data_IF_857364368025
#
_entry.id   IF_857364368025
#
_cell.length_a   1.000
_cell.length_b   1.000
_cell.length_c   1.000
_cell.angle_alpha   90.00
_cell.angle_beta   90.00
_cell.angle_gamma   90.00
#
_symmetry.space_group_name_H-M   'P 1'
#
loop_
_entity.id
_entity.type
_entity.pdbx_description
1 polymer ?
#
# COMPACT_ATOMS: atom_id res chain seq x y z
N UNK A 1 13.62 -51.01 6.76
CA UNK A 1 14.37 -49.86 6.94
C UNK A 1 14.42 -48.94 5.65
N UNK A 2 12.97 -48.23 6.10
CA UNK A 2 12.31 -47.24 4.42
C UNK A 2 12.75 -46.22 3.91
N UNK A 3 13.46 -46.14 3.38
CA UNK A 3 13.72 -45.07 2.51
C UNK A 3 13.10 -44.48 1.77
N UNK A 4 12.29 -42.98 2.73
CA UNK A 4 11.42 -41.94 2.68
C UNK A 4 11.90 -41.13 0.96
N UNK A 5 11.01 -41.28 0.31
CA UNK A 5 11.02 -40.47 -1.15
C UNK A 5 11.17 -39.17 -0.76
N UNK A 6 11.76 -38.15 -1.17
CA UNK A 6 11.32 -37.29 -1.20
C UNK A 6 10.53 -36.17 -2.36
N UNK A 7 9.56 -36.14 -1.82
CA UNK A 7 8.50 -35.65 -2.68
C UNK A 7 9.36 -33.79 -2.87
N UNK A 8 9.33 -33.57 -4.37
CA UNK A 8 9.16 -32.52 -5.09
C UNK A 8 8.47 -31.84 -4.52
N UNK A 9 8.34 -30.94 -4.04
CA UNK A 9 7.09 -29.50 -3.70
C UNK A 9 7.51 -29.07 -4.76
N UNK A 10 5.64 -28.67 -5.66
CA UNK A 10 6.33 -27.95 -7.30
C UNK A 10 6.15 -26.68 -7.01
N UNK A 11 6.81 -25.63 -7.69
CA UNK A 11 6.60 -24.63 -8.36
C UNK A 11 5.22 -24.45 -8.64
N UNK A 12 3.98 -23.46 -7.58
CA UNK A 12 3.01 -23.47 -8.52
C UNK A 12 3.13 -21.90 -9.19
N UNK A 13 4.30 -21.84 -9.84
CA UNK A 13 4.24 -20.23 -10.52
C UNK A 13 2.87 -20.14 -11.38
N UNK A 14 1.58 -19.91 -11.12
CA UNK A 14 0.57 -19.97 -12.07
C UNK A 14 0.53 -18.66 -12.57
N UNK A 15 0.98 -18.61 -13.78
CA UNK A 15 0.97 -17.15 -14.41
C UNK A 15 -0.64 -16.97 -14.57
N UNK A 16 -0.80 -15.63 -13.69
CA UNK A 16 -2.35 -15.28 -13.08
C UNK A 16 -2.95 -14.90 -14.61
N UNK A 17 -4.13 -15.50 -14.93
CA UNK A 17 -5.08 -15.15 -15.94
C UNK A 17 -5.29 -13.87 -15.11
N UNK A 18 -5.13 -12.72 -16.57
CA UNK A 18 -6.06 -11.17 -16.31
C UNK A 18 -7.18 -11.52 -15.60
N UNK A 19 -6.89 -10.46 -14.49
CA UNK A 19 -8.32 -10.38 -13.76
C UNK A 19 -8.72 -9.13 -14.16
N UNK A 20 -10.14 -9.05 -14.45
CA UNK A 20 -10.65 -7.72 -14.71
C UNK A 20 -10.33 -6.86 -13.89
N UNK A 21 -9.51 -6.83 -12.77
CA UNK A 21 -9.16 -5.43 -12.02
C UNK A 21 -7.93 -5.04 -12.56
N UNK A 22 -7.32 -5.90 -13.20
CA UNK A 22 -5.46 -5.67 -14.12
C UNK A 22 -5.84 -4.68 -15.55
N UNK A 23 -7.56 -4.56 -15.71
CA UNK A 23 -7.43 -3.49 -16.89
C UNK A 23 -7.80 -2.12 -15.66
N UNK A 24 -7.53 -1.98 -14.20
CA UNK A 24 -7.64 -0.76 -13.79
C UNK A 24 -6.17 -0.05 -13.61
N UNK A 25 -6.18 1.55 -13.41
CA UNK A 25 -5.39 1.89 -12.32
C UNK A 25 -4.36 1.22 -11.75
N UNK A 26 -3.01 1.35 -11.20
CA UNK A 26 -2.19 1.54 -9.81
C UNK A 26 -2.87 2.44 -9.07
N UNK A 27 -2.03 2.01 -7.92
CA UNK A 27 -1.52 2.95 -7.32
C UNK A 27 0.11 2.28 -6.42
N UNK A 28 0.74 3.33 -6.92
CA UNK A 28 2.42 3.01 -7.03
C UNK A 28 2.67 3.86 -5.96
N UNK A 29 3.59 3.15 -5.22
CA UNK A 29 4.28 3.70 -4.02
C UNK A 29 5.96 3.60 -4.13
N UNK A 30 6.71 4.82 -4.62
CA UNK A 30 8.47 4.21 -4.73
C UNK A 30 8.71 5.02 -3.61
N UNK A 31 10.55 4.55 -2.74
CA UNK A 31 10.62 5.24 -2.16
C UNK A 31 10.05 5.15 -0.38
N UNK A 32 9.02 4.30 -0.03
CA UNK A 32 8.69 4.50 1.12
C UNK A 32 9.39 4.56 2.48
N UNK A 33 9.80 5.17 3.09
CA UNK A 33 10.52 5.48 4.22
C UNK A 33 9.81 5.51 5.42
N UNK A 34 8.76 5.74 5.47
CA UNK A 34 7.99 6.22 6.78
C UNK A 34 8.25 4.93 8.18
N UNK A 35 8.53 5.66 9.35
CA UNK A 35 9.34 4.55 10.06
C UNK A 35 10.16 4.27 9.82
N UNK A 36 10.38 2.54 9.68
CA UNK A 36 11.10 1.31 9.55
C UNK A 36 11.28 0.89 8.58
N UNK A 37 10.43 1.43 7.47
CA UNK A 37 10.31 1.37 5.60
C UNK A 37 11.63 1.29 5.21
N UNK A 38 12.32 0.41 4.42
CA UNK A 38 13.66 0.25 3.99
C UNK A 38 13.13 0.94 2.61
N UNK A 39 13.02 2.10 1.95
CA UNK A 39 12.86 2.37 0.49
C UNK A 39 12.29 1.54 -0.90
N UNK A 40 10.79 0.93 0.17
CA UNK A 40 9.62 0.26 -0.25
C UNK A 40 9.08 0.70 -1.56
N UNK A 41 9.10 -0.09 -2.50
CA UNK A 41 8.46 0.33 -4.04
C UNK A 41 7.54 -0.64 -4.16
N UNK A 42 5.93 -0.59 -4.25
CA UNK A 42 4.80 -1.22 -4.68
C UNK A 42 3.91 -0.99 -5.10
N UNK A 43 3.00 -1.81 -6.18
CA UNK A 43 2.08 -1.25 -7.14
C UNK A 43 1.15 -1.66 -6.34
N UNK A 44 -0.11 -1.36 -6.17
CA UNK A 44 -1.27 -2.15 -5.80
C UNK A 44 -2.48 -1.86 -6.81
N UNK A 45 -3.30 -3.17 -7.13
CA UNK A 45 -3.59 -3.10 -7.82
C UNK A 45 -5.43 -2.07 -7.76
N UNK A 46 -6.04 -1.34 -8.17
CA UNK A 46 -7.03 -1.11 -7.63
C UNK A 46 -8.21 -1.75 -8.57
N UNK A 47 -9.60 -2.35 -7.37
CA UNK A 47 -10.35 -2.63 -7.31
C UNK A 47 -10.54 -4.25 -7.53
N UNK A 48 -8.98 -4.10 -6.57
CA UNK A 48 -8.93 -5.72 -5.82
C UNK A 48 -9.04 -5.77 -4.42
N UNK A 49 -9.07 -6.80 -3.80
CA UNK A 49 -8.75 -7.16 -2.34
C UNK A 49 -7.10 -7.36 -2.18
N UNK A 50 -6.67 -5.87 -1.88
CA UNK A 50 -5.22 -6.26 -1.36
C UNK A 50 -5.14 -6.30 0.22
N UNK A 51 -4.55 -7.86 0.71
CA UNK A 51 -4.22 -7.78 1.71
C UNK A 51 -2.41 -7.70 2.04
N UNK A 52 -2.08 -6.92 3.11
CA UNK A 52 -0.86 -6.66 3.86
C UNK A 52 -0.60 -7.53 4.75
N UNK A 53 0.05 -8.84 4.54
CA UNK A 53 0.23 -9.76 5.81
C UNK A 53 1.72 -9.93 6.21
N UNK A 54 1.95 -10.36 7.34
CA UNK A 54 3.43 -9.94 7.50
C UNK A 54 3.18 -10.14 8.93
N UNK A 55 4.41 -10.54 10.14
CA UNK A 55 4.69 -10.25 11.22
C UNK A 55 4.61 -8.83 11.83
N UNK A 56 4.49 -9.07 13.35
CA UNK A 56 4.85 -7.74 14.30
C UNK A 56 5.47 -6.63 13.63
N UNK A 57 5.90 -5.55 13.92
CA UNK A 57 7.07 -4.36 13.35
C UNK A 57 7.72 -4.94 12.07
N UNK A 58 7.32 -5.73 10.95
CA UNK A 58 7.60 -5.50 9.52
C UNK A 58 7.18 -4.56 8.43
N UNK A 59 6.58 -3.17 9.16
CA UNK A 59 6.47 -2.20 8.26
C UNK A 59 4.98 -1.64 7.75
N UNK A 60 3.60 -3.17 7.83
CA UNK A 60 2.82 -3.12 7.36
C UNK A 60 1.67 -1.83 7.68
N UNK A 61 1.62 -1.35 8.90
CA UNK A 61 1.01 -0.25 9.70
C UNK A 61 1.57 1.12 8.79
N UNK A 62 2.87 0.91 9.24
CA UNK A 62 3.52 2.03 8.80
C UNK A 62 3.68 2.44 6.95
N UNK A 63 3.74 1.36 5.79
CA UNK A 63 3.11 1.72 4.25
C UNK A 63 1.73 1.57 4.45
N UNK A 64 0.64 1.09 4.83
CA UNK A 64 -0.66 1.63 4.54
C UNK A 64 -1.21 2.52 5.39
N UNK A 65 -1.12 3.10 6.84
CA UNK A 65 -1.74 3.89 7.38
C UNK A 65 -0.39 5.08 7.60
N UNK A 66 0.51 5.38 7.78
CA UNK A 66 1.29 6.27 8.00
C UNK A 66 1.80 6.98 6.62
N UNK A 67 1.73 5.94 5.29
CA UNK A 67 2.11 6.58 3.94
C UNK A 67 0.58 6.52 3.08
N UNK A 68 0.20 5.19 2.85
CA UNK A 68 -0.84 5.62 2.04
C UNK A 68 -2.36 6.31 2.37
N UNK A 69 -2.80 6.05 3.65
CA UNK A 69 -3.60 6.67 4.17
C UNK A 69 -3.70 8.53 4.39
N UNK A 70 -2.25 8.70 5.10
CA UNK A 70 -1.89 9.89 5.19
C UNK A 70 -1.71 10.84 4.16
N UNK A 71 -1.14 10.10 3.14
CA UNK A 71 -1.45 11.21 2.01
C UNK A 71 -2.72 11.41 1.08
N UNK A 72 -3.52 10.27 1.27
CA UNK A 72 -5.13 10.54 0.83
C UNK A 72 -5.66 11.32 1.63
N UNK A 73 -5.78 11.57 2.77
CA UNK A 73 -6.07 12.40 3.89
C UNK A 73 -5.42 14.17 3.39
N UNK A 74 -4.43 13.99 3.07
CA UNK A 74 -3.64 15.14 2.95
C UNK A 74 -3.53 15.97 1.57
N UNK A 75 -4.22 15.06 0.58
CA UNK A 75 -4.85 15.54 -1.12
C UNK A 75 -6.05 15.86 -0.80
N UNK A 76 -7.01 15.64 0.70
CA UNK A 76 -8.50 16.26 0.42
C UNK A 76 -8.02 17.53 1.25
N UNK A 77 -7.60 17.13 1.90
CA UNK A 77 -7.24 18.94 2.82
C UNK A 77 -7.12 20.21 1.94
N UNK A 78 -6.20 20.31 0.51
CA UNK A 78 -5.94 20.71 -0.29
C UNK A 78 -6.74 21.32 -1.21
N UNK A 79 -8.05 20.37 -1.05
CA UNK A 79 -9.28 20.71 -1.85
C UNK A 79 -10.39 21.73 -0.89
N UNK A 80 -10.35 21.92 0.09
CA UNK A 80 -10.63 23.05 1.12
C UNK A 80 -10.84 24.42 1.01
N UNK A 81 -11.43 25.19 1.22
CA UNK A 81 -11.14 26.75 1.12
C UNK A 81 -10.38 27.19 1.92
N UNK A 82 -9.18 27.98 1.76
CA UNK A 82 -8.29 28.65 2.90
C UNK A 82 -8.84 28.92 4.20
N UNK A 83 -10.25 29.17 4.27
CA UNK A 83 -11.41 29.47 5.72
C UNK A 83 -11.22 28.46 6.32
N UNK A 84 -11.41 26.90 5.73
CA UNK A 84 -11.30 26.09 6.46
C UNK A 84 -10.35 25.09 6.67
N UNK A 85 -9.24 25.37 5.90
CA UNK A 85 -7.80 24.84 6.08
C UNK A 85 -7.34 25.18 7.80
N UNK A 86 -7.60 26.29 7.72
CA UNK A 86 -7.23 26.94 9.28
C UNK A 86 -7.44 26.16 10.13
N UNK A 87 -8.81 25.21 10.42
CA UNK A 87 -8.80 24.48 11.51
C UNK A 87 -8.91 23.06 11.28
N UNK A 88 -8.24 22.95 10.20
CA UNK A 88 -8.08 21.21 9.85
C UNK A 88 -6.91 21.25 10.30
N UNK A 89 -6.49 19.52 10.91
CA UNK A 89 -4.72 18.85 11.22
C UNK A 89 -4.16 19.08 10.14
N UNK A 90 -3.21 20.20 10.31
CA UNK A 90 -1.91 19.61 9.14
C UNK A 90 -1.29 18.29 8.87
N UNK A 91 -1.85 17.49 8.06
CA UNK A 91 -1.36 16.35 8.15
C UNK A 91 0.32 16.03 7.74
N UNK A 92 1.47 15.93 8.02
CA UNK A 92 2.42 16.16 7.61
C UNK A 92 2.81 14.85 6.73
N UNK A 93 3.79 15.29 5.10
CA UNK A 93 3.85 14.41 4.49
C UNK A 93 4.52 13.52 4.55
N UNK A 94 3.68 12.35 4.35
CA UNK A 94 4.88 10.95 4.65
C UNK A 94 6.08 11.04 3.72
N UNK A 95 7.34 10.74 4.04
CA UNK A 95 8.90 10.23 3.54
C UNK A 95 8.32 9.21 2.58
N UNK A 96 8.36 9.88 1.28
CA UNK A 96 7.71 8.96 0.18
C UNK A 96 8.31 9.52 -1.10
N UNK A 97 8.92 9.06 -1.71
CA UNK A 97 9.55 9.76 -3.60
C UNK A 97 8.68 9.83 -4.31
N UNK A 98 7.88 9.02 -4.47
CA UNK A 98 6.43 9.19 -5.53
C UNK A 98 5.42 8.39 -5.00
N UNK A 99 3.92 8.73 -4.76
CA UNK A 99 3.04 8.16 -4.56
C UNK A 99 1.60 8.58 -5.53
N UNK A 100 1.38 7.72 -6.36
CA UNK A 100 0.70 8.13 -7.75
C UNK A 100 -0.76 7.38 -7.84
N UNK A 101 -1.51 7.31 -7.99
CA UNK A 101 -2.73 6.74 -8.64
C UNK A 101 -3.70 7.00 -6.98
N UNK A 102 -3.09 7.65 -6.15
CA UNK A 102 -4.14 7.65 -4.84
C UNK A 102 -5.76 8.50 -5.19
N UNK A 103 -6.59 7.79 -4.28
CA UNK A 103 -8.40 7.87 -4.17
C UNK A 103 -8.30 8.23 -2.82
N UNK A 104 -9.50 9.24 -2.88
CA UNK A 104 -10.15 9.01 -1.22
C UNK A 104 -9.86 7.72 -0.55
N UNK A 105 -9.11 7.82 0.42
CA UNK A 105 -9.53 6.76 1.74
C UNK A 105 -10.16 6.70 2.65
N UNK A 106 -11.00 5.57 2.69
CA UNK A 106 -11.81 5.72 4.32
C UNK A 106 -11.03 4.68 5.17
N UNK A 107 -10.50 5.14 5.57
CA UNK A 107 -10.05 3.98 7.31
C UNK A 107 -10.93 3.60 7.88
N UNK A 108 -11.22 2.55 8.22
CA UNK A 108 -11.49 1.10 9.30
C UNK A 108 -10.71 0.48 10.47
N UNK A 109 -11.04 1.22 11.45
CA UNK A 109 -9.92 0.17 12.66
C UNK A 109 -10.95 0.09 13.43
#
# INVERSE_FOLDING_TARGET
MERVEADAVGEHTQSPALHVADSHGLIRVQGARENNLADVCVEIPKRRLTVFTGVSGSGKSSLVFDTIAAESQRMINETYSAFVQGFMPMLARPEVDVLEGLTTAIIVD
#
